data_IF_470261549665
#
_entry.id   IF_470261549665
#
_cell.length_a   1.000
_cell.length_b   1.000
_cell.length_c   1.000
_cell.angle_alpha   90.00
_cell.angle_beta   90.00
_cell.angle_gamma   90.00
#
_symmetry.space_group_name_H-M   'P 1'
#
loop_
_entity.id
_entity.type
_entity.pdbx_description
1 polymer ?
#
# COMPACT_ATOMS: atom_id res chain seq x y z
N UNK A 1 6.33 0.03 11.01
CA UNK A 1 5.49 0.74 9.72
C UNK A 1 5.10 1.81 10.00
N UNK A 2 5.00 2.99 9.41
CA UNK A 2 4.70 4.23 9.36
C UNK A 2 3.23 4.82 8.81
N UNK A 3 2.82 5.50 9.76
CA UNK A 3 1.67 6.56 9.57
C UNK A 3 1.73 7.62 8.72
N UNK A 4 0.78 7.62 7.76
CA UNK A 4 0.84 8.58 6.56
C UNK A 4 0.30 9.69 7.17
N UNK A 5 0.24 11.27 7.49
CA UNK A 5 0.34 11.80 8.29
C UNK A 5 -1.31 12.68 7.01
N UNK A 6 -2.34 12.92 7.83
CA UNK A 6 -3.19 13.26 7.77
C UNK A 6 -4.49 11.73 7.20
N UNK A 7 -4.55 10.81 7.19
CA UNK A 7 -4.31 9.47 6.79
C UNK A 7 -5.17 8.49 7.80
N UNK A 8 -6.04 7.72 8.08
CA UNK A 8 -6.03 6.47 8.93
C UNK A 8 -5.05 5.08 8.16
N UNK A 9 -3.92 5.61 7.71
CA UNK A 9 -3.01 4.78 6.60
C UNK A 9 -1.61 4.55 7.17
N UNK A 10 -1.01 3.05 7.07
CA UNK A 10 0.17 2.80 7.70
C UNK A 10 0.89 2.05 6.41
N UNK A 11 1.94 2.06 6.23
CA UNK A 11 2.89 1.65 5.48
C UNK A 11 3.73 0.39 5.97
N UNK A 12 3.88 -0.84 5.90
CA UNK A 12 4.44 -1.37 6.45
C UNK A 12 5.08 -2.75 5.92
N UNK A 13 6.25 -3.59 6.54
CA UNK A 13 6.17 -4.78 6.28
C UNK A 13 5.74 -6.06 6.33
N UNK A 14 5.78 -6.96 6.08
CA UNK A 14 5.36 -8.31 6.43
C UNK A 14 5.03 -8.79 7.87
N UNK A 15 6.62 -8.66 8.40
CA UNK A 15 6.86 -8.80 9.28
C UNK A 15 5.86 -7.88 10.54
N UNK A 16 4.94 -6.02 10.39
CA UNK A 16 4.00 -5.45 11.01
C UNK A 16 3.05 -6.23 11.06
N UNK A 17 2.65 -6.59 9.67
CA UNK A 17 1.34 -7.85 9.59
C UNK A 17 1.26 -8.33 10.94
N UNK A 18 2.51 -9.41 11.42
CA UNK A 18 2.27 -10.72 12.46
C UNK A 18 2.16 -10.62 13.21
N UNK A 19 2.35 -8.91 13.89
CA UNK A 19 1.97 -8.55 15.12
C UNK A 19 0.84 -7.84 15.21
N UNK A 20 -0.21 -8.49 15.55
CA UNK A 20 -1.51 -8.59 15.93
C UNK A 20 -2.17 -7.67 16.74
N UNK A 21 -1.80 -8.38 17.81
CA UNK A 21 -2.07 -6.93 18.75
C UNK A 21 -1.73 -5.31 18.64
N UNK A 22 -0.31 -5.25 18.02
CA UNK A 22 -0.17 -3.79 17.30
C UNK A 22 -1.42 -3.06 16.53
N UNK A 23 -1.73 -4.17 15.78
CA UNK A 23 -2.74 -3.99 14.64
C UNK A 23 -4.22 -3.33 15.06
N UNK A 24 -4.63 -4.28 16.48
CA UNK A 24 -5.53 -3.95 16.86
C UNK A 24 -5.40 -2.34 17.77
N UNK A 25 -4.55 -2.33 18.43
CA UNK A 25 -3.55 -1.30 19.50
C UNK A 25 -3.86 0.13 18.75
N UNK A 26 -3.79 0.42 17.30
CA UNK A 26 -3.86 1.21 16.41
C UNK A 26 -5.01 1.13 15.95
N UNK A 27 -5.88 0.51 15.71
CA UNK A 27 -7.39 0.27 15.12
C UNK A 27 -7.29 -0.11 13.92
N UNK A 28 -6.63 -0.62 13.16
CA UNK A 28 -6.32 -0.77 12.04
C UNK A 28 -7.47 -1.86 11.87
N UNK A 29 -8.16 -1.74 10.74
CA UNK A 29 -9.43 -2.41 10.54
C UNK A 29 -9.14 -3.40 8.67
N UNK A 30 -8.14 -3.16 7.80
CA UNK A 30 -8.33 -3.32 6.92
C UNK A 30 -6.45 -3.47 6.36
N UNK A 31 -5.97 -4.51 5.77
CA UNK A 31 -5.35 -5.26 5.55
C UNK A 31 -4.70 -5.44 4.22
N UNK A 32 -3.67 -4.92 3.44
CA UNK A 32 -3.45 -4.99 1.70
C UNK A 32 -1.84 -5.60 1.82
N UNK A 33 -2.03 -6.51 1.54
CA UNK A 33 -0.85 -7.39 1.53
C UNK A 33 -0.08 -7.40 -0.50
N UNK A 34 1.01 -6.59 -0.77
CA UNK A 34 1.05 -6.71 -1.89
C UNK A 34 2.14 -7.32 -2.41
N UNK A 35 2.96 -8.32 -1.90
CA UNK A 35 4.05 -9.64 -2.13
C UNK A 35 3.98 -10.12 -2.47
N UNK A 36 4.11 -10.66 -3.77
CA UNK A 36 4.39 -11.67 -4.55
C UNK A 36 4.79 -12.72 -3.99
N UNK A 37 5.82 -12.26 -3.43
CA UNK A 37 6.24 -13.78 -3.09
C UNK A 37 6.23 -14.28 -1.65
N UNK A 38 5.84 -13.71 -0.53
CA UNK A 38 4.96 -13.51 0.67
C UNK A 38 3.96 -14.48 0.12
N UNK A 39 3.38 -15.42 0.67
CA UNK A 39 2.03 -16.77 1.10
C UNK A 39 1.11 -15.28 1.73
N UNK A 40 -0.48 -15.88 1.53
CA UNK A 40 -1.45 -15.23 2.04
C UNK A 40 -1.16 -15.55 3.42
N UNK A 41 -1.62 -14.48 4.21
CA UNK A 41 -1.61 -14.76 5.46
C UNK A 41 -3.13 -15.19 6.04
N UNK A 42 -3.41 -16.30 7.30
CA UNK A 42 -4.75 -16.31 7.66
C UNK A 42 -4.61 -15.27 8.70
N UNK A 43 -5.20 -14.62 8.60
CA UNK A 43 -5.68 -12.96 9.63
C UNK A 43 -7.11 -13.48 10.32
N UNK A 44 -7.47 -12.73 11.52
CA UNK A 44 -8.67 -12.75 12.39
C UNK A 44 -10.20 -12.35 11.59
N UNK A 45 -11.41 -13.03 11.95
CA UNK A 45 -12.28 -12.87 10.67
C UNK A 45 -12.79 -11.39 10.78
N UNK A 46 -12.54 -10.61 11.58
CA UNK A 46 -12.75 -9.56 12.03
C UNK A 46 -11.81 -8.36 11.12
N UNK A 47 -10.96 -8.37 10.88
CA UNK A 47 -10.31 -7.75 9.66
C UNK A 47 -10.05 -8.04 8.21
N UNK A 48 -10.90 -7.29 7.38
CA UNK A 48 -10.52 -6.92 6.06
C UNK A 48 -9.45 -7.46 5.38
N UNK A 49 -9.20 -8.37 4.80
CA UNK A 49 -7.97 -8.64 4.62
C UNK A 49 -7.87 -8.84 2.60
N UNK A 50 -6.88 -8.26 1.98
CA UNK A 50 -6.75 -8.01 0.73
C UNK A 50 -5.77 -8.36 0.32
N UNK A 51 -5.49 -9.54 -1.02
CA UNK A 51 -4.02 -9.72 -1.14
C UNK A 51 -4.08 -9.17 -3.26
N UNK A 52 -2.58 -8.94 -3.10
CA UNK A 52 -2.58 -7.97 -4.70
C UNK A 52 -1.29 -8.80 -4.77
N UNK A 53 -1.26 -10.18 -5.70
CA UNK A 53 0.30 -10.50 -5.55
C UNK A 53 1.70 -9.72 -6.78
N UNK A 54 1.85 -8.50 -6.15
CA UNK A 54 2.92 -7.78 -7.28
C UNK A 54 4.13 -7.92 -7.05
N UNK A 55 4.74 -8.11 -8.63
CA UNK A 55 6.16 -7.78 -8.43
C UNK A 55 7.20 -6.78 -8.38
N UNK A 56 7.74 -6.55 -7.61
CA UNK A 56 8.53 -5.81 -7.56
C UNK A 56 9.41 -5.64 -8.55
N UNK A 57 9.00 -4.79 -9.79
CA UNK A 57 9.21 -4.71 -11.08
C UNK A 57 8.41 -3.99 -12.20
N UNK A 58 8.41 -4.36 -13.30
CA UNK A 58 7.91 -3.85 -14.52
C UNK A 58 6.78 -4.76 -15.36
N UNK A 59 6.65 -5.73 -14.48
CA UNK A 59 5.79 -7.41 -15.38
C UNK A 59 4.46 -7.10 -14.95
N UNK A 60 4.09 -6.92 -13.97
CA UNK A 60 2.82 -6.31 -13.53
C UNK A 60 1.56 -6.37 -14.23
N UNK A 61 0.49 -7.62 -14.29
CA UNK A 61 -0.52 -7.18 -14.93
C UNK A 61 -1.86 -5.73 -14.90
N UNK A 62 -1.51 -4.93 -15.79
CA UNK A 62 -1.99 -3.56 -15.52
C UNK A 62 -3.29 -3.33 -14.88
N UNK A 63 -3.87 -4.21 -15.16
CA UNK A 63 -5.17 -4.67 -14.76
C UNK A 63 -5.03 -5.22 -12.85
N UNK A 64 -4.30 -5.68 -12.59
CA UNK A 64 -4.21 -5.94 -11.32
C UNK A 64 -3.71 -4.65 -10.19
N UNK A 65 -2.50 -4.40 -11.32
CA UNK A 65 -2.13 -3.00 -11.06
C UNK A 65 -3.50 -1.89 -10.06
N UNK A 66 -3.71 -1.81 -11.19
CA UNK A 66 -5.46 -1.08 -11.46
C UNK A 66 -5.70 -1.82 -10.01
N UNK A 67 -6.51 -2.77 -9.82
CA UNK A 67 -7.36 -2.70 -8.74
C UNK A 67 -6.42 -3.11 -7.62
N UNK A 68 -5.45 -3.03 -7.20
CA UNK A 68 -4.74 -2.83 -5.84
C UNK A 68 -4.90 -1.25 -5.37
N UNK A 69 -4.44 -0.14 -6.71
CA UNK A 69 -4.54 0.99 -6.53
C UNK A 69 -6.24 1.38 -5.62
N UNK A 70 -7.12 0.97 -6.73
CA UNK A 70 -8.43 1.19 -6.41
C UNK A 70 -8.66 1.02 -5.35
N UNK A 71 -8.24 -0.63 -4.71
CA UNK A 71 -8.57 -1.21 -3.50
C UNK A 71 -8.42 -0.15 -2.06
N UNK A 72 -7.25 0.80 -2.48
CA UNK A 72 -6.64 1.31 -1.39
C UNK A 72 -7.02 2.55 -1.35
N UNK A 73 -7.53 3.09 -2.67
CA UNK A 73 -8.31 4.28 -3.01
C UNK A 73 -9.52 4.56 -1.87
N UNK A 74 -10.17 3.33 -2.39
CA UNK A 74 -11.71 3.05 -1.57
C UNK A 74 -11.81 2.66 0.10
N UNK A 75 -10.79 2.09 0.82
CA UNK A 75 -10.46 2.17 1.80
C UNK A 75 -10.18 3.27 2.52
N UNK A 76 -9.42 4.16 1.81
CA UNK A 76 -9.14 5.70 2.33
C UNK A 76 -10.55 6.37 2.25
N UNK A 77 -11.11 6.38 0.91
CA UNK A 77 -12.29 7.07 1.30
C UNK A 77 -13.50 6.94 2.40
N UNK A 78 -13.56 5.24 2.92
CA UNK A 78 -14.05 4.67 3.58
C UNK A 78 -14.00 5.39 5.03
N UNK A 79 -12.68 5.70 4.99
CA UNK A 79 -12.12 5.81 6.46
C UNK A 79 -11.30 4.84 7.36
N UNK A 80 -11.45 3.70 6.44
CA UNK A 80 -10.90 2.32 7.30
C UNK A 80 -9.71 2.46 6.98
N UNK A 81 -9.34 1.84 8.67
CA UNK A 81 -7.89 2.53 8.74
C UNK A 81 -6.62 1.29 8.51
N UNK A 82 -5.89 1.61 7.60
CA UNK A 82 -5.12 0.68 6.95
C UNK A 82 -3.96 0.50 6.94
N UNK A 83 -3.68 -0.52 6.92
CA UNK A 83 -2.16 -1.36 6.70
C UNK A 83 -2.01 -1.68 5.34
N UNK A 84 -0.89 -1.24 4.59
CA UNK A 84 -0.32 -1.56 3.55
C UNK A 84 1.25 -2.36 3.41
N UNK A 85 0.99 -3.33 3.14
CA UNK A 85 2.44 -4.20 3.34
C UNK A 85 2.87 -4.62 2.18
N UNK A 86 4.31 -5.06 1.77
CA UNK A 86 5.16 -5.75 0.89
C UNK A 86 6.60 -6.59 1.82
N UNK A 87 7.24 -6.90 0.68
CA UNK A 87 8.18 -7.35 1.86
C UNK A 87 9.17 -6.32 2.79
N UNK A 88 9.38 -5.67 2.24
CA UNK A 88 10.59 -4.91 3.12
C UNK A 88 9.36 -3.32 3.18
N UNK A 89 8.48 -2.89 3.10
CA UNK A 89 7.83 -1.51 2.88
C UNK A 89 7.94 -0.69 2.31
N UNK A 90 9.41 -1.03 1.24
CA UNK A 90 10.08 0.33 0.30
C UNK A 90 9.91 0.76 -0.88
N UNK A 91 9.23 -0.12 -1.71
CA UNK A 91 8.98 -0.51 -3.12
C UNK A 91 7.50 -0.23 -3.44
N UNK A 92 6.77 -1.64 -3.24
CA UNK A 92 5.41 -1.94 -3.71
C UNK A 92 4.36 -1.04 -3.00
N UNK A 93 4.97 -0.95 -1.66
CA UNK A 93 3.67 -0.30 -0.64
C UNK A 93 3.67 1.18 -0.75
N UNK A 94 4.77 1.78 -0.72
CA UNK A 94 4.94 3.23 -1.35
C UNK A 94 4.47 3.53 -2.78
N UNK A 95 4.79 2.63 -3.15
CA UNK A 95 4.28 2.93 -4.84
C UNK A 95 2.64 3.36 -4.98
N UNK A 96 1.76 1.66 -4.50
CA UNK A 96 0.94 1.68 -4.39
C UNK A 96 0.04 2.88 -3.66
N UNK A 97 0.43 3.41 -2.37
CA UNK A 97 -0.11 4.25 -1.56
C UNK A 97 0.12 5.80 -1.89
N UNK A 98 1.02 5.97 -2.66
CA UNK A 98 1.19 7.13 -3.68
C UNK A 98 0.37 7.44 -4.73
N UNK A 99 0.27 6.27 -5.60
CA UNK A 99 -1.11 6.03 -7.04
C UNK A 99 -2.28 6.37 -6.10
N UNK A 100 -2.53 5.41 -4.97
CA UNK A 100 -4.39 5.87 -4.26
C UNK A 100 -4.16 7.08 -3.76
N UNK A 101 -3.48 8.16 -3.24
CA UNK A 101 -3.54 9.26 -2.99
C UNK A 101 -3.20 10.00 -3.85
N UNK A 102 -2.34 9.91 -4.80
CA UNK A 102 -2.45 10.51 -5.91
C UNK A 102 -4.28 11.20 -6.71
N UNK A 103 -4.77 9.87 -6.49
CA UNK A 103 -6.43 10.09 -6.92
C UNK A 103 -7.32 10.71 -6.27
N UNK A 104 -6.87 10.10 -4.95
CA UNK A 104 -8.09 10.79 -3.72
C UNK A 104 -7.85 12.35 -3.56
N UNK A 105 -6.41 12.56 -4.04
CA UNK A 105 -6.39 14.61 -4.18
C UNK A 105 -6.27 15.55 -5.26
N UNK A 106 -6.47 14.10 -6.29
CA UNK A 106 -5.93 14.76 -7.82
C UNK A 106 -5.22 15.40 -8.42
N UNK A 107 -4.03 15.02 -7.27
CA UNK A 107 -2.11 15.77 -7.97
C UNK A 107 -1.80 14.40 -8.48
N UNK A 108 -0.47 14.85 -9.20
CA UNK A 108 0.01 13.60 -10.15
C UNK A 108 0.66 13.14 -9.08
N UNK A 109 1.53 11.89 -9.70
CA UNK A 109 2.04 11.05 -8.62
C UNK A 109 3.42 11.22 -8.16
N UNK A 110 4.10 11.44 -9.19
CA UNK A 110 5.39 12.53 -8.38
C UNK A 110 5.56 13.19 -7.52
N UNK A 111 4.56 13.90 -7.22
CA UNK A 111 4.21 15.03 -6.70
C UNK A 111 3.41 14.28 -5.14
N UNK A 112 2.81 13.35 -5.47
CA UNK A 112 2.54 12.56 -4.08
C UNK A 112 3.43 11.43 -3.58
N UNK A 113 4.27 11.16 -4.42
CA UNK A 113 5.77 10.85 -3.86
C UNK A 113 6.85 11.45 -3.24
N UNK A 114 6.84 12.54 -3.58
CA UNK A 114 7.82 13.51 -2.74
C UNK A 114 7.09 13.86 -1.71
N UNK A 115 5.87 13.90 -1.27
CA UNK A 115 5.49 14.34 -0.20
C UNK A 115 5.59 13.06 0.69
N UNK A 116 5.21 11.95 0.39
CA UNK A 116 5.65 10.62 1.49
C UNK A 116 6.80 10.08 1.56
N UNK A 117 7.99 10.56 0.71
CA UNK A 117 9.56 10.88 0.87
C UNK A 117 9.83 11.04 2.20
N UNK A 118 8.74 12.32 2.44
CA UNK A 118 9.50 13.33 3.96
C UNK A 118 8.77 11.94 5.31
N UNK A 119 8.43 11.37 5.07
CA UNK A 119 7.50 10.74 6.28
C UNK A 119 7.39 8.91 6.35
N UNK A 120 7.88 8.80 5.05
CA UNK A 120 7.98 6.99 4.66
C UNK A 120 9.67 6.91 3.54
N UNK A 121 10.74 6.80 4.23
CA UNK A 121 11.69 6.66 3.09
C UNK A 121 11.45 5.46 2.11
N UNK A 122 11.37 5.44 0.58
CA UNK A 122 11.32 4.24 -0.55
C UNK A 122 12.33 4.09 -1.25
N UNK A 123 12.35 3.10 -1.86
CA UNK A 123 13.27 2.94 -2.87
C UNK A 123 12.70 1.99 -4.27
N UNK A 124 11.37 3.23 -4.75
CA UNK A 124 10.72 2.13 -5.66
C UNK A 124 11.30 2.10 -6.89
N UNK A 125 11.37 0.43 -7.05
CA UNK A 125 11.94 0.26 -8.93
C UNK A 125 11.45 0.67 -9.83
N UNK A 126 12.30 1.34 -10.54
CA UNK A 126 12.17 1.71 -11.47
C UNK A 126 10.99 1.68 -12.76
N UNK A 127 10.70 0.26 -13.03
CA UNK A 127 9.83 -0.59 -13.46
C UNK A 127 8.78 -0.01 -13.20
N UNK A 128 8.63 -0.56 -11.96
CA UNK A 128 7.15 -0.09 -11.17
C UNK A 128 6.78 1.19 -10.78
N UNK A 129 7.68 2.24 -10.82
CA UNK A 129 7.44 2.94 -11.01
C UNK A 129 7.06 3.79 -12.17
N UNK A 130 7.13 3.52 -13.01
CA UNK A 130 7.17 3.69 -14.49
C UNK A 130 6.10 3.01 -14.95
N UNK A 131 5.50 1.73 -14.47
CA UNK A 131 3.96 1.47 -14.56
C UNK A 131 3.20 2.16 -13.95
N UNK A 132 3.01 2.87 -12.65
CA UNK A 132 2.37 3.59 -11.78
C UNK A 132 1.71 4.74 -12.48
N UNK A 133 3.29 4.83 -12.85
CA UNK A 133 2.92 6.39 -13.62
C UNK A 133 2.00 6.69 -14.83
N UNK A 134 2.47 5.40 -15.50
CA UNK A 134 1.08 5.54 -16.51
C UNK A 134 -0.12 5.00 -16.37
N UNK A 135 -0.21 4.72 -14.95
CA UNK A 135 -1.62 4.41 -14.38
C UNK A 135 -2.67 5.72 -14.08
N UNK A 136 -1.58 6.62 -14.06
CA UNK A 136 -2.27 7.97 -13.42
C UNK A 136 -2.18 9.38 -14.47
#
# INVERSE_FOLDING_TARGET
MNQISGYPLWIGTIGDLKDLRRLYDLGIRAVVQLAYEEPPLTLPHDLIACRFPLLDGGDNDADLLQLAVTTVTHLLEGKFATLVCCHAGRSRSPAVVAAALARRTKEPFAVCLNRLAAQHAWDIHPALFAQLQDLS
#
